data_IF_160831329459
#
_entry.id   IF_160831329459
#
_cell.length_a   1.000
_cell.length_b   1.000
_cell.length_c   1.000
_cell.angle_alpha   90.00
_cell.angle_beta   90.00
_cell.angle_gamma   90.00
#
_symmetry.space_group_name_H-M   'P 1'
#
loop_
_entity.id
_entity.type
_entity.pdbx_description
1 polymer ?
#
# COMPACT_ATOMS: atom_id res chain seq x y z
N UNK A 1 57.35 104.02 16.14
CA UNK A 1 58.18 103.68 15.87
C UNK A 1 58.66 102.75 14.85
N UNK A 2 59.76 102.75 13.86
CA UNK A 2 59.74 102.33 12.85
C UNK A 2 59.93 100.14 12.67
N UNK A 3 59.22 100.17 11.62
CA UNK A 3 59.62 98.61 11.02
C UNK A 3 60.83 98.59 10.53
N UNK A 4 61.42 97.15 10.18
CA UNK A 4 60.96 97.00 9.06
C UNK A 4 61.12 95.58 8.67
N UNK A 5 60.27 95.09 7.73
CA UNK A 5 60.07 94.37 6.74
C UNK A 5 61.26 93.69 6.38
N UNK A 6 61.38 92.08 6.97
CA UNK A 6 62.40 91.26 5.50
C UNK A 6 62.41 89.94 6.39
N UNK A 7 62.43 89.16 5.44
CA UNK A 7 62.30 89.13 4.28
C UNK A 7 61.77 87.56 3.84
N UNK A 8 61.43 88.29 2.47
CA UNK A 8 60.84 86.77 1.58
C UNK A 8 62.05 85.64 1.25
N UNK A 9 62.19 84.26 1.80
CA UNK A 9 63.39 83.36 0.85
C UNK A 9 62.64 82.91 0.03
N UNK A 10 63.31 83.03 -1.08
CA UNK A 10 62.62 82.03 -1.93
C UNK A 10 63.44 80.21 -1.57
N UNK A 11 62.66 79.79 -0.88
CA UNK A 11 63.09 78.57 -0.21
C UNK A 11 61.88 77.30 -0.57
N UNK A 12 62.75 76.64 -1.42
CA UNK A 12 62.07 75.10 -2.06
C UNK A 12 61.18 75.00 -2.99
N UNK A 13 61.09 75.17 -3.99
CA UNK A 13 60.26 75.12 -5.02
C UNK A 13 58.98 74.07 -4.95
N UNK A 14 57.76 74.46 -4.49
CA UNK A 14 56.79 73.94 -5.05
C UNK A 14 55.96 74.93 -5.81
N UNK A 15 56.18 74.95 -7.28
CA UNK A 15 55.14 75.60 -7.96
C UNK A 15 53.87 74.88 -8.03
N UNK A 16 52.90 75.55 -7.47
CA UNK A 16 51.37 74.86 -7.03
C UNK A 16 51.01 74.04 -6.15
N UNK A 17 49.76 74.87 -5.59
CA UNK A 17 49.16 74.28 -4.76
C UNK A 17 48.83 73.08 -5.06
N UNK A 18 49.24 72.18 -4.01
CA UNK A 18 48.72 70.55 -3.78
C UNK A 18 47.24 70.23 -4.53
N UNK A 19 47.06 70.76 -5.89
CA UNK A 19 45.61 70.02 -6.03
C UNK A 19 45.14 69.13 -5.67
N UNK A 20 45.71 67.85 -4.91
CA UNK A 20 45.05 66.66 -4.61
C UNK A 20 45.44 65.40 -5.89
N UNK A 21 45.63 64.75 -5.05
CA UNK A 21 45.24 63.38 -6.06
C UNK A 21 44.04 63.17 -6.95
N UNK A 22 43.47 63.82 -7.36
CA UNK A 22 41.73 64.38 -7.92
C UNK A 22 41.69 62.78 -9.08
N UNK A 23 42.96 62.19 -9.67
CA UNK A 23 42.66 61.33 -10.85
C UNK A 23 42.96 60.16 -9.72
N UNK A 24 43.63 60.03 -8.71
CA UNK A 24 43.45 58.37 -8.05
C UNK A 24 42.25 58.50 -6.91
N UNK A 25 41.33 59.44 -6.45
CA UNK A 25 40.27 59.89 -6.02
C UNK A 25 39.05 59.13 -7.16
N UNK A 26 39.24 59.76 -8.05
CA UNK A 26 38.03 59.20 -9.20
C UNK A 26 38.17 57.65 -9.85
N UNK A 27 39.26 57.33 -9.49
CA UNK A 27 39.96 55.81 -9.77
C UNK A 27 39.13 54.77 -8.64
N UNK A 28 39.46 55.04 -7.59
CA UNK A 28 39.06 54.78 -6.28
C UNK A 28 37.50 54.75 -5.98
N UNK A 29 37.06 56.05 -6.07
CA UNK A 29 35.35 56.03 -6.12
C UNK A 29 34.38 54.98 -7.37
N UNK A 30 35.03 54.63 -8.34
CA UNK A 30 34.71 54.15 -9.77
C UNK A 30 34.95 52.08 -9.37
N UNK A 31 35.85 52.30 -8.07
CA UNK A 31 36.03 50.72 -7.61
C UNK A 31 34.82 50.63 -6.46
N UNK A 32 34.63 51.70 -5.69
CA UNK A 32 33.90 51.46 -4.47
C UNK A 32 32.62 51.51 -5.31
N UNK A 33 31.99 52.22 -6.63
CA UNK A 33 30.93 51.99 -7.31
C UNK A 33 30.51 51.10 -7.42
N UNK A 34 30.99 50.35 -8.84
CA UNK A 34 31.28 48.69 -9.05
C UNK A 34 31.19 47.30 -8.05
N UNK A 35 31.78 47.65 -6.98
CA UNK A 35 31.38 46.64 -5.36
C UNK A 35 30.41 46.50 -4.83
N UNK A 36 29.88 48.19 -5.09
CA UNK A 36 28.42 48.62 -4.12
C UNK A 36 27.61 47.75 -5.52
N UNK A 37 27.43 47.93 -6.82
CA UNK A 37 27.06 47.42 -7.58
C UNK A 37 26.64 45.90 -7.85
N UNK A 38 28.61 45.12 -7.60
CA UNK A 38 28.59 43.66 -7.48
C UNK A 38 27.68 43.34 -5.76
N UNK A 39 27.45 44.02 -4.95
CA UNK A 39 26.88 42.93 -3.37
C UNK A 39 25.39 43.59 -3.50
N UNK A 40 24.79 44.61 -4.36
CA UNK A 40 23.48 45.04 -4.78
C UNK A 40 23.24 43.49 -5.58
N UNK A 41 23.68 43.20 -6.59
CA UNK A 41 23.52 42.18 -7.92
C UNK A 41 23.71 41.43 -7.29
N UNK A 42 24.48 40.77 -6.20
CA UNK A 42 24.97 39.55 -5.37
C UNK A 42 23.41 39.08 -4.46
N UNK A 43 23.23 40.20 -3.50
CA UNK A 43 21.76 40.30 -3.05
C UNK A 43 20.76 40.04 -3.56
N UNK A 44 20.40 40.59 -4.77
CA UNK A 44 19.41 39.98 -5.47
C UNK A 44 18.95 38.74 -5.86
N UNK A 45 20.28 38.24 -6.55
CA UNK A 45 20.62 37.24 -7.13
C UNK A 45 20.48 36.00 -5.64
N UNK A 46 20.67 36.23 -4.91
CA UNK A 46 20.85 35.53 -3.39
C UNK A 46 19.31 35.15 -2.78
N UNK A 47 18.65 36.50 -2.88
CA UNK A 47 17.25 36.19 -2.38
C UNK A 47 15.99 35.45 -3.01
N UNK A 48 17.16 36.15 -4.56
CA UNK A 48 15.74 35.17 -5.48
C UNK A 48 16.06 33.79 -5.53
N UNK A 49 17.27 33.27 -5.56
CA UNK A 49 17.84 32.04 -5.43
C UNK A 49 17.33 31.13 -4.23
N UNK A 50 17.36 32.28 -3.08
CA UNK A 50 16.32 31.16 -1.85
C UNK A 50 14.91 31.28 -2.03
N UNK A 51 14.46 31.94 -2.40
CA UNK A 51 12.84 32.47 -2.60
C UNK A 51 12.32 31.24 -3.63
N UNK A 52 13.44 30.95 -4.67
CA UNK A 52 12.77 29.74 -5.44
C UNK A 52 13.03 28.04 -4.68
N UNK A 53 14.41 28.59 -4.04
CA UNK A 53 14.52 27.41 -3.11
C UNK A 53 13.56 26.40 -2.29
N UNK A 54 12.95 27.80 -1.82
CA UNK A 54 12.14 27.51 -0.55
C UNK A 54 10.93 27.09 -0.69
N UNK A 55 10.20 27.88 -2.27
CA UNK A 55 9.08 27.52 -3.14
C UNK A 55 9.38 26.27 -3.14
N UNK A 56 10.73 25.72 -3.98
CA UNK A 56 10.50 24.26 -4.20
C UNK A 56 10.75 23.64 -3.53
N UNK A 57 10.86 23.70 -1.89
CA UNK A 57 10.95 22.99 -1.00
C UNK A 57 9.40 22.22 -0.69
N UNK A 58 8.74 23.41 -0.21
CA UNK A 58 7.48 23.44 0.31
C UNK A 58 6.87 22.56 -0.55
N UNK A 59 6.65 22.70 -1.46
CA UNK A 59 5.98 22.08 -2.78
C UNK A 59 6.40 20.56 -2.72
N UNK A 60 7.83 20.29 -2.77
CA UNK A 60 8.62 18.84 -2.54
C UNK A 60 7.81 18.52 -1.53
N UNK A 61 7.96 19.18 0.13
CA UNK A 61 7.71 18.44 1.22
C UNK A 61 6.00 18.08 1.34
N UNK A 62 5.25 19.10 0.76
CA UNK A 62 3.44 18.53 0.61
C UNK A 62 3.13 17.80 -0.28
N UNK A 63 4.10 17.21 -1.57
CA UNK A 63 3.44 16.27 -2.29
C UNK A 63 4.44 15.11 -1.67
N UNK A 64 5.58 14.94 -1.18
CA UNK A 64 6.03 13.77 -0.72
C UNK A 64 5.32 13.46 0.75
N UNK A 65 4.61 14.43 1.73
CA UNK A 65 4.27 13.80 2.50
C UNK A 65 2.68 13.28 2.43
N UNK A 66 2.19 13.78 0.95
CA UNK A 66 0.66 13.40 0.57
C UNK A 66 1.15 11.53 0.19
N UNK A 67 2.54 11.31 -0.72
CA UNK A 67 2.17 10.39 -1.58
C UNK A 67 2.97 9.56 -0.35
N UNK A 68 3.76 9.58 0.69
CA UNK A 68 3.78 8.98 1.97
C UNK A 68 2.45 8.32 2.31
N UNK A 69 2.05 9.08 2.83
CA UNK A 69 0.53 8.88 3.19
C UNK A 69 -0.51 7.96 3.17
N UNK A 70 -0.89 8.50 1.44
CA UNK A 70 -1.25 7.32 0.82
C UNK A 70 -0.87 5.97 0.98
N UNK A 71 0.67 6.15 0.06
CA UNK A 71 1.52 4.38 0.38
C UNK A 71 0.99 4.10 1.40
N UNK A 72 1.58 4.71 2.93
CA UNK A 72 0.77 4.06 4.07
C UNK A 72 -0.34 3.35 4.16
N UNK A 73 -1.21 3.65 4.01
CA UNK A 73 -2.77 4.32 3.93
C UNK A 73 -3.09 2.55 3.17
N UNK A 74 -2.63 2.76 1.74
CA UNK A 74 -2.27 2.07 0.72
C UNK A 74 -2.07 0.41 1.46
N UNK A 75 -0.67 0.39 2.07
CA UNK A 75 -0.24 -0.63 2.54
C UNK A 75 -1.10 -0.89 3.74
N UNK A 76 -1.68 -0.58 4.73
CA UNK A 76 -2.76 -0.63 5.62
C UNK A 76 -3.78 -1.80 5.54
N UNK A 77 -4.48 -1.41 3.99
CA UNK A 77 -5.72 -2.02 3.33
C UNK A 77 -4.78 -3.09 3.04
N UNK A 78 -3.49 -2.90 1.96
CA UNK A 78 -3.69 -4.50 1.48
C UNK A 78 -3.26 -5.61 2.27
N UNK A 79 -2.74 -4.99 3.80
CA UNK A 79 -2.76 -5.93 4.91
C UNK A 79 -3.51 -6.87 5.45
N UNK A 80 -4.62 -5.72 5.26
CA UNK A 80 -6.39 -6.12 5.75
C UNK A 80 -6.62 -7.20 4.91
N UNK A 81 -6.67 -6.62 3.50
CA UNK A 81 -7.27 -7.70 2.51
C UNK A 81 -6.05 -8.91 2.14
N UNK A 82 -5.38 -9.05 2.28
CA UNK A 82 -4.48 -10.09 3.04
C UNK A 82 -4.85 -11.01 3.46
N UNK A 83 -5.15 -10.60 4.99
CA UNK A 83 -5.27 -11.04 6.00
C UNK A 83 -6.84 -11.92 6.24
N UNK A 84 -8.02 -10.91 5.39
CA UNK A 84 -8.88 -11.55 5.10
C UNK A 84 -8.99 -12.67 4.27
N UNK A 85 -8.68 -12.29 2.72
CA UNK A 85 -8.39 -13.46 1.84
C UNK A 85 -7.77 -14.30 2.59
N UNK A 86 -6.89 -14.77 3.27
CA UNK A 86 -5.91 -16.19 3.88
C UNK A 86 -6.77 -16.82 4.66
N UNK A 87 -8.12 -16.23 5.42
CA UNK A 87 -8.39 -17.01 6.19
C UNK A 87 -9.91 -17.20 5.26
N UNK A 88 -10.28 -16.43 4.40
CA UNK A 88 -11.17 -16.83 3.60
C UNK A 88 -10.82 -18.34 2.79
N UNK A 89 -9.74 -18.27 2.43
CA UNK A 89 -9.12 -19.44 1.49
C UNK A 89 -8.79 -20.54 2.66
N UNK A 90 -8.80 -20.26 4.00
CA UNK A 90 -8.25 -21.55 4.73
C UNK A 90 -9.83 -21.89 4.83
N UNK A 91 -10.61 -21.01 5.38
CA UNK A 91 -12.10 -21.61 5.76
C UNK A 91 -12.99 -22.22 4.81
N UNK A 92 -12.58 -21.51 3.39
CA UNK A 92 -13.00 -22.61 2.03
C UNK A 92 -12.75 -24.03 1.95
N UNK A 93 -11.48 -24.00 1.88
CA UNK A 93 -10.33 -25.55 1.79
C UNK A 93 -10.79 -25.99 2.89
N UNK A 94 -10.93 -25.56 4.38
CA UNK A 94 -11.49 -27.06 5.46
C UNK A 94 -13.10 -26.90 5.01
N UNK A 95 -13.98 -26.10 4.45
CA UNK A 95 -15.44 -26.47 3.98
C UNK A 95 -14.83 -27.23 2.42
N UNK A 96 -14.35 -27.41 2.03
CA UNK A 96 -14.57 -28.08 0.78
C UNK A 96 -14.00 -29.69 1.24
N UNK A 97 -12.47 -29.77 1.79
CA UNK A 97 -12.57 -30.92 2.23
C UNK A 97 -13.86 -32.05 3.47
N UNK A 98 -14.19 -30.87 4.15
CA UNK A 98 -15.43 -31.60 4.76
C UNK A 98 -16.68 -32.35 3.43
N UNK A 99 -17.25 -31.69 2.93
CA UNK A 99 -18.17 -31.52 1.53
C UNK A 99 -17.74 -32.83 0.58
N UNK A 100 -16.09 -33.00 0.45
CA UNK A 100 -15.79 -34.11 -0.14
C UNK A 100 -15.69 -35.24 0.77
N UNK A 101 -15.40 -35.49 2.06
CA UNK A 101 -15.73 -36.36 2.39
C UNK A 101 -17.00 -36.53 2.92
N UNK A 102 -18.21 -35.47 2.94
CA UNK A 102 -19.18 -36.13 3.22
C UNK A 102 -20.07 -37.06 1.16
N UNK A 103 -19.24 -36.40 1.08
CA UNK A 103 -19.62 -37.45 -0.58
C UNK A 103 -19.19 -38.57 -0.96
N UNK A 104 -18.05 -38.62 -0.33
CA UNK A 104 -17.38 -39.97 -0.64
C UNK A 104 -18.15 -40.76 0.62
N UNK A 105 -18.76 -40.53 1.64
CA UNK A 105 -19.20 -41.18 2.63
C UNK A 105 -20.90 -41.55 1.90
N UNK A 106 -21.25 -40.71 1.67
CA UNK A 106 -22.48 -41.03 0.84
C UNK A 106 -22.53 -41.84 -0.55
N UNK A 107 -21.26 -41.76 -0.90
CA UNK A 107 -21.00 -43.22 -1.98
C UNK A 107 -21.05 -44.24 -1.91
N UNK A 108 -19.83 -44.44 -0.53
CA UNK A 108 -19.95 -45.75 0.21
C UNK A 108 -21.41 -46.22 0.73
N UNK A 109 -21.63 -45.35 0.91
CA UNK A 109 -23.42 -46.15 1.50
C UNK A 109 -24.23 -46.22 0.18
N UNK A 110 -24.17 -45.47 -0.39
CA UNK A 110 -24.71 -45.83 -1.58
C UNK A 110 -24.48 -47.28 -2.73
N UNK A 111 -23.26 -47.53 -2.32
CA UNK A 111 -22.63 -48.74 -3.00
C UNK A 111 -22.84 -49.80 -2.14
N UNK A 112 -22.70 -49.81 -0.89
CA UNK A 112 -23.21 -50.80 0.37
C UNK A 112 -24.74 -51.24 0.04
N UNK A 113 -25.64 -50.30 -0.05
CA UNK A 113 -26.80 -50.90 -0.89
C UNK A 113 -27.23 -50.97 -1.50
N UNK A 114 -26.50 -50.46 -2.98
CA UNK A 114 -26.87 -51.11 -4.36
C UNK A 114 -27.14 -52.76 -4.60
N UNK A 115 -26.35 -53.50 -3.91
CA UNK A 115 -27.25 -54.94 -4.21
C UNK A 115 -28.09 -55.30 -3.00
N UNK A 116 -28.68 -54.70 -2.47
CA UNK A 116 -29.98 -54.65 -1.65
C UNK A 116 -31.28 -54.21 -2.38
N UNK A 117 -30.77 -53.52 -2.88
CA UNK A 117 -31.77 -52.06 -3.85
C UNK A 117 -31.95 -52.83 -5.36
N UNK A 118 -30.81 -53.51 -6.08
CA UNK A 118 -30.69 -53.27 -7.65
C UNK A 118 -30.56 -55.10 -7.62
N UNK A 119 -30.65 -55.67 -7.18
CA UNK A 119 -30.22 -57.17 -7.38
C UNK A 119 -30.64 -57.98 -6.54
N UNK A 120 -31.86 -58.37 -6.93
CA UNK A 120 -32.28 -59.89 -6.16
C UNK A 120 -32.11 -60.95 -6.78
N UNK A 121 -31.78 -60.41 -8.30
CA UNK A 121 -31.66 -61.50 -9.60
C UNK A 121 -33.48 -61.90 -9.77
N UNK A 122 -34.17 -61.79 -8.94
CA UNK A 122 -35.83 -62.32 -9.07
C UNK A 122 -36.63 -61.17 -9.76
N UNK A 123 -37.30 -61.94 -10.80
CA UNK A 123 -38.53 -61.26 -11.18
C UNK A 123 -39.63 -60.88 -10.20
N UNK A 124 -40.60 -59.97 -10.92
CA UNK A 124 -42.10 -59.48 -9.73
C UNK A 124 -42.50 -60.66 -9.64
N UNK A 125 -42.66 -61.58 -10.43
CA UNK A 125 -43.70 -63.20 -10.32
C UNK A 125 -42.91 -63.64 -9.21
N UNK A 126 -41.43 -64.16 -9.35
CA UNK A 126 -40.91 -65.02 -8.59
C UNK A 126 -40.55 -64.22 -6.99
N UNK A 127 -40.63 -62.91 -6.56
CA UNK A 127 -40.65 -62.48 -5.53
C UNK A 127 -42.08 -62.86 -4.82
N UNK A 128 -43.35 -62.39 -5.70
CA UNK A 128 -44.46 -62.51 -5.63
C UNK A 128 -44.93 -63.92 -5.14
N UNK A 129 -44.29 -64.88 -5.84
CA UNK A 129 -44.41 -66.27 -5.60
C UNK A 129 -43.93 -66.83 -4.45
N UNK A 130 -43.04 -66.62 -3.72
CA UNK A 130 -42.03 -66.95 -2.52
C UNK A 130 -43.28 -66.11 -1.39
N UNK A 131 -42.99 -64.93 -1.74
CA UNK A 131 -44.12 -64.07 -0.55
C UNK A 131 -44.96 -64.92 -0.25
N UNK A 132 -45.74 -65.68 -1.28
CA UNK A 132 -47.21 -66.05 -1.01
C UNK A 132 -46.55 -67.86 -0.74
N UNK A 133 -45.62 -68.25 -1.18
CA UNK A 133 -45.40 -69.78 -0.42
C UNK A 133 -44.84 -69.65 1.38
N UNK A 134 -43.95 -68.25 1.40
CA UNK A 134 -43.86 -68.17 2.73
C UNK A 134 -44.90 -67.63 3.22
N UNK A 135 -46.10 -66.85 3.30
CA UNK A 135 -47.14 -66.84 3.55
C UNK A 135 -48.36 -67.98 3.78
N UNK A 136 -47.99 -68.87 3.49
CA UNK A 136 -48.70 -70.32 3.64
C UNK A 136 -48.05 -71.15 4.41
N UNK A 137 -46.65 -71.04 4.12
CA UNK A 137 -46.19 -71.98 5.46
C UNK A 137 -46.16 -71.24 6.99
N UNK A 138 -46.25 -69.75 7.32
CA UNK A 138 -46.45 -68.88 8.34
C UNK A 138 -48.10 -69.40 8.73
N UNK A 139 -49.19 -69.66 7.72
CA UNK A 139 -49.98 -69.78 8.25
C UNK A 139 -50.55 -71.28 8.99
N UNK A 140 -49.34 -72.20 7.94
CA UNK A 140 -49.62 -73.36 8.30
C UNK A 140 -48.65 -73.35 9.91
N UNK A 141 -47.71 -72.89 10.09
CA UNK A 141 -47.06 -73.01 11.20
C UNK A 141 -47.88 -71.96 12.45
N UNK A 142 -48.64 -71.65 12.64
CA UNK A 142 -49.67 -70.30 12.97
C UNK A 142 -50.73 -71.51 13.51
N UNK A 143 -51.30 -72.44 12.69
CA UNK A 143 -52.34 -73.11 12.72
C UNK A 143 -51.58 -74.67 13.98
N UNK A 144 -50.40 -74.60 13.43
CA UNK A 144 -49.97 -75.60 14.23
C UNK A 144 -49.90 -75.55 15.83
N UNK A 145 -49.31 -74.11 16.15
CA UNK A 145 -48.64 -73.58 17.29
C UNK A 145 -50.26 -73.00 18.30
N UNK A 146 -50.81 -73.33 17.83
CA UNK A 146 -52.22 -73.26 18.73
C UNK A 146 -53.03 -71.75 18.33
N UNK A 147 -52.63 -71.11 17.55
CA UNK A 147 -53.79 -69.57 17.65
C UNK A 147 -55.41 -70.12 17.06
N UNK A 148 -55.98 -71.08 17.50
CA UNK A 148 -57.38 -71.99 16.75
C UNK A 148 -57.82 -71.36 16.15
N UNK A 149 -58.07 -69.71 16.15
CA UNK A 149 -58.87 -68.90 15.65
C UNK A 149 -58.54 -68.08 13.79
N UNK A 150 -57.84 -68.08 13.24
CA UNK A 150 -57.91 -68.32 12.21
C UNK A 150 -57.45 -69.27 10.87
N UNK A 151 -57.01 -70.83 11.49
CA UNK A 151 -58.14 -71.90 10.39
C UNK A 151 -59.24 -71.68 10.45
#
# INVERSE_FOLDING_TARGET
SASPVLKDTPGAGFEGAYRGKQAASKGIIGLLEVISSDFERTARRTSTAEAEAAAAFVEFDRAARADISGKEMKVALDNEDLSSTDAAVTAKSQEMQENMGLVDGANKEIEALKPMCIDTGMSYSERMAQRQNEMVALKKVLCILGDATSC
#
